data_IF_025423640497
#
_entry.id   IF_025423640497
#
_cell.length_a   1.000
_cell.length_b   1.000
_cell.length_c   1.000
_cell.angle_alpha   90.00
_cell.angle_beta   90.00
_cell.angle_gamma   90.00
#
_symmetry.space_group_name_H-M   'P 1'
#
loop_
_entity.id
_entity.type
_entity.pdbx_description
1 polymer ?
#
# COMPACT_ATOMS: atom_id res chain seq x y z
N UNK A 1 -55.21 4.60 -8.90
CA UNK A 1 -55.93 3.26 -8.93
C UNK A 1 -54.66 2.28 -8.15
N UNK A 2 -54.31 1.95 -7.32
CA UNK A 2 -53.72 0.93 -6.86
C UNK A 2 -54.58 -0.19 -7.22
N UNK A 3 -53.95 -1.18 -8.60
CA UNK A 3 -54.44 -2.59 -8.69
C UNK A 3 -54.05 -3.53 -7.33
N UNK A 4 -55.23 -3.83 -6.90
CA UNK A 4 -55.38 -4.86 -5.82
C UNK A 4 -55.56 -6.26 -6.24
N UNK A 5 -54.17 -6.63 -6.98
CA UNK A 5 -54.26 -8.54 -7.54
C UNK A 5 -54.47 -8.96 -6.26
N UNK A 6 -55.79 -9.92 -6.20
CA UNK A 6 -56.49 -10.74 -5.17
C UNK A 6 -55.46 -11.56 -4.50
N UNK A 7 -55.61 -12.11 -3.30
CA UNK A 7 -55.20 -12.94 -2.34
C UNK A 7 -54.01 -13.98 -2.85
N UNK A 8 -53.43 -13.98 -3.78
CA UNK A 8 -52.84 -14.99 -4.67
C UNK A 8 -51.20 -14.38 -4.05
N UNK A 9 -50.96 -15.35 -3.63
CA UNK A 9 -49.13 -15.36 -2.68
C UNK A 9 -47.81 -14.99 -4.13
N UNK A 10 -48.76 -14.42 -5.32
CA UNK A 10 -47.54 -13.67 -6.41
C UNK A 10 -46.97 -12.50 -6.51
N UNK A 11 -46.27 -13.07 -6.31
CA UNK A 11 -44.92 -11.97 -6.02
C UNK A 11 -44.78 -11.01 -7.99
N UNK A 12 -44.88 -9.33 -7.02
CA UNK A 12 -44.92 -8.99 -8.84
C UNK A 12 -43.64 -9.32 -9.38
N UNK A 13 -43.54 -9.05 -10.55
CA UNK A 13 -42.03 -9.60 -11.32
C UNK A 13 -41.27 -8.55 -10.72
N UNK A 14 -40.29 -8.16 -10.38
CA UNK A 14 -39.40 -7.43 -10.35
C UNK A 14 -38.27 -6.84 -11.18
N UNK A 15 -37.93 -5.82 -11.59
CA UNK A 15 -37.25 -5.19 -12.74
C UNK A 15 -36.11 -4.85 -12.22
N UNK A 16 -34.75 -5.27 -12.13
CA UNK A 16 -33.58 -4.70 -12.40
C UNK A 16 -33.50 -3.73 -12.99
N UNK A 17 -32.39 -2.93 -12.29
CA UNK A 17 -32.08 -1.66 -13.15
C UNK A 17 -30.90 -2.08 -13.86
N UNK A 18 -30.62 -1.58 -15.42
CA UNK A 18 -28.98 -2.13 -15.71
C UNK A 18 -27.73 -1.53 -15.09
N UNK A 19 -27.97 -0.47 -13.79
CA UNK A 19 -26.71 0.39 -13.65
C UNK A 19 -26.91 -0.13 -12.37
N UNK A 20 -25.73 -0.67 -11.82
CA UNK A 20 -24.85 -1.13 -10.74
C UNK A 20 -24.66 0.21 -9.79
N UNK A 21 -24.75 0.56 -8.95
CA UNK A 21 -24.59 1.65 -7.84
C UNK A 21 -22.52 1.65 -7.54
N UNK A 22 -22.36 2.72 -7.94
CA UNK A 22 -20.74 3.05 -7.57
C UNK A 22 -20.52 2.85 -5.94
N UNK A 23 -19.61 2.25 -5.37
CA UNK A 23 -19.22 1.86 -4.58
C UNK A 23 -17.96 2.98 -4.08
N UNK A 24 -18.11 3.41 -2.38
CA UNK A 24 -16.90 4.26 -2.24
C UNK A 24 -15.97 3.38 -2.15
N UNK A 25 -14.25 3.69 -2.47
CA UNK A 25 -13.24 3.42 -2.52
C UNK A 25 -12.40 4.13 -1.84
N UNK A 26 -11.27 3.20 -1.18
CA UNK A 26 -10.28 4.12 -0.74
C UNK A 26 -8.86 3.88 -1.99
N UNK A 27 -8.26 5.51 -1.36
CA UNK A 27 -7.08 5.15 -2.49
C UNK A 27 -6.25 4.38 -1.81
N UNK A 28 -5.27 3.88 -2.73
CA UNK A 28 -4.10 3.43 -2.61
C UNK A 28 -2.77 3.10 -3.15
N UNK A 29 -1.95 3.72 -2.44
CA UNK A 29 -0.77 4.29 -3.18
C UNK A 29 0.50 3.83 -1.95
N UNK A 30 0.72 2.59 -1.03
CA UNK A 30 1.76 2.58 -0.41
C UNK A 30 2.65 1.68 -0.97
N UNK A 31 1.63 0.14 -1.30
CA UNK A 31 1.82 -0.51 -1.42
C UNK A 31 2.48 -0.77 -3.00
N UNK A 32 2.67 0.27 -3.61
CA UNK A 32 3.37 -0.13 -5.29
C UNK A 32 4.50 0.76 -4.89
N UNK A 33 4.88 1.59 -3.70
CA UNK A 33 5.85 1.68 -3.51
C UNK A 33 7.37 0.65 -2.92
N UNK A 34 6.79 -0.22 -2.50
CA UNK A 34 7.42 -1.52 -2.44
C UNK A 34 8.32 -1.99 -3.17
N UNK A 35 9.26 -2.39 -3.45
CA UNK A 35 10.27 -2.78 -4.81
C UNK A 35 10.05 -4.55 -4.54
N UNK A 36 10.13 -4.52 -5.86
CA UNK A 36 10.32 -6.13 -6.06
C UNK A 36 11.53 -6.90 -7.14
N UNK A 37 12.41 -6.71 -6.50
CA UNK A 37 13.99 -7.04 -7.18
C UNK A 37 14.18 -8.21 -7.21
N UNK A 38 13.26 -9.29 -7.17
CA UNK A 38 13.37 -10.57 -7.22
C UNK A 38 12.78 -11.34 -8.10
N UNK A 39 13.34 -11.94 -9.09
CA UNK A 39 12.95 -12.65 -9.89
C UNK A 39 13.04 -14.58 -9.88
N UNK A 40 12.38 -14.65 -8.93
CA UNK A 40 11.67 -16.14 -8.55
C UNK A 40 11.22 -16.27 -8.60
N UNK A 41 10.48 -17.43 -9.35
CA UNK A 41 8.82 -17.91 -9.75
C UNK A 41 8.33 -18.64 -9.31
N UNK A 42 8.83 -19.59 -8.05
CA UNK A 42 8.12 -19.72 -7.25
C UNK A 42 9.00 -19.64 -5.69
N UNK A 43 8.97 -18.71 -4.48
CA UNK A 43 9.43 -19.15 -3.60
C UNK A 43 8.98 -19.58 -2.25
N UNK A 44 8.88 -21.12 -1.39
CA UNK A 44 8.60 -21.33 -0.23
C UNK A 44 9.50 -20.97 0.85
N UNK A 45 8.76 -20.41 1.94
CA UNK A 45 9.48 -20.15 3.10
C UNK A 45 9.87 -18.46 3.28
N UNK A 46 11.23 -18.32 2.60
CA UNK A 46 11.74 -17.06 2.98
C UNK A 46 12.89 -16.37 1.92
N UNK A 47 13.02 -15.10 1.33
CA UNK A 47 13.93 -14.82 0.67
C UNK A 47 15.17 -14.08 1.09
N UNK A 48 16.14 -14.53 1.33
CA UNK A 48 17.45 -14.00 1.93
C UNK A 48 18.01 -12.65 0.89
N UNK A 49 17.53 -12.08 1.67
CA UNK A 49 18.15 -10.54 0.77
C UNK A 49 19.38 -10.09 1.62
N UNK A 50 20.22 -9.96 0.32
CA UNK A 50 21.73 -9.51 0.54
C UNK A 50 22.13 -7.93 1.25
N UNK A 51 22.73 -7.97 2.53
CA UNK A 51 22.92 -6.72 2.73
C UNK A 51 24.20 -6.05 3.12
N UNK A 52 25.02 -5.02 2.70
CA UNK A 52 25.68 -4.51 2.93
C UNK A 52 26.79 -3.74 4.58
N UNK A 53 27.16 -4.91 5.23
CA UNK A 53 27.60 -4.22 6.10
C UNK A 53 28.84 -3.15 6.05
N UNK A 54 28.54 -1.84 6.28
CA UNK A 54 29.24 -0.60 6.21
C UNK A 54 29.66 -0.09 4.40
N UNK A 55 30.30 0.89 4.20
CA UNK A 55 30.97 1.25 3.28
C UNK A 55 31.98 0.70 3.27
N UNK A 56 32.35 1.05 1.83
CA UNK A 56 34.20 0.68 1.35
C UNK A 56 34.54 1.65 1.60
N UNK A 57 35.75 1.28 2.67
CA UNK A 57 37.27 1.86 3.34
C UNK A 57 37.38 2.87 2.14
N UNK A 58 37.69 3.95 2.02
CA UNK A 58 38.59 4.46 1.50
C UNK A 58 39.71 5.30 2.34
N UNK A 59 41.04 5.11 2.04
CA UNK A 59 42.00 5.81 2.42
C UNK A 59 43.19 5.90 1.42
N UNK A 60 44.06 6.94 2.08
CA UNK A 60 44.98 7.71 1.34
C UNK A 60 45.53 6.78 1.07
N UNK A 61 46.33 6.69 -0.48
CA UNK A 61 47.57 5.88 -1.00
C UNK A 61 49.01 6.38 -0.31
N UNK A 62 49.71 5.62 -0.05
CA UNK A 62 51.29 5.64 0.29
C UNK A 62 51.99 5.44 -0.74
N UNK A 63 52.69 6.13 -0.92
CA UNK A 63 53.57 5.81 -1.96
C UNK A 63 54.71 4.70 -1.82
N UNK A 64 54.91 4.17 -0.69
CA UNK A 64 55.84 3.47 -0.06
C UNK A 64 55.67 2.60 0.31
N UNK A 65 53.89 2.55 1.26
CA UNK A 65 53.07 0.91 1.91
C UNK A 65 52.23 0.71 0.69
N UNK A 66 52.05 1.60 0.04
CA UNK A 66 50.19 1.48 -0.07
C UNK A 66 49.09 1.62 0.53
N UNK A 67 47.74 0.78 0.02
CA UNK A 67 46.68 0.83 0.78
C UNK A 67 46.50 -0.66 1.78
N UNK A 68 45.94 -0.88 2.49
CA UNK A 68 45.65 -2.09 3.33
C UNK A 68 44.44 -2.77 2.53
N UNK A 69 44.18 -3.98 2.35
CA UNK A 69 43.63 -4.64 1.76
C UNK A 69 41.53 -4.33 2.90
N UNK A 70 40.69 -3.90 2.49
CA UNK A 70 39.41 -4.37 3.48
C UNK A 70 38.68 -5.12 2.96
N UNK A 71 38.16 -6.23 3.37
CA UNK A 71 37.06 -6.63 3.46
C UNK A 71 35.76 -6.21 3.87
N UNK A 72 34.64 -5.91 3.26
CA UNK A 72 33.41 -5.71 3.44
C UNK A 72 32.60 -7.23 3.97
N UNK A 73 31.75 -7.08 4.67
CA UNK A 73 30.75 -8.53 5.25
C UNK A 73 29.79 -8.25 4.42
N UNK A 74 28.71 -9.01 3.97
CA UNK A 74 27.68 -9.00 3.57
C UNK A 74 26.74 -9.74 3.92
N UNK A 75 25.88 -9.15 4.72
CA UNK A 75 24.72 -9.92 5.67
C UNK A 75 23.15 -10.36 4.84
N UNK A 76 22.44 -10.95 5.23
CA UNK A 76 21.11 -11.66 4.74
C UNK A 76 20.24 -10.83 5.38
N UNK A 77 19.19 -10.86 5.16
CA UNK A 77 18.05 -10.37 5.70
C UNK A 77 16.84 -11.32 5.26
N UNK A 78 16.24 -12.21 6.04
CA UNK A 78 14.75 -12.94 5.52
C UNK A 78 13.90 -11.98 5.19
N UNK A 79 13.28 -11.45 4.11
CA UNK A 79 12.41 -11.82 3.92
C UNK A 79 11.38 -12.59 3.62
N UNK A 80 10.23 -12.58 4.94
CA UNK A 80 9.12 -14.02 4.90
C UNK A 80 8.19 -14.03 4.21
N UNK A 81 7.94 -15.32 3.50
CA UNK A 81 6.67 -15.32 2.87
C UNK A 81 6.27 -15.96 3.16
N UNK A 82 5.26 -15.38 4.22
CA UNK A 82 4.29 -15.43 5.37
C UNK A 82 2.62 -14.81 5.12
N UNK A 83 2.66 -14.48 3.90
CA UNK A 83 0.81 -13.66 3.63
C UNK A 83 0.40 -14.85 2.27
N UNK A 84 -0.51 -15.34 2.82
CA UNK A 84 -0.98 -16.21 1.89
C UNK A 84 -2.66 -16.20 1.82
N UNK A 85 -3.28 -15.45 0.94
CA UNK A 85 -4.70 -14.95 0.93
C UNK A 85 -5.51 -14.80 -0.40
N UNK A 86 -6.66 -15.16 -0.50
CA UNK A 86 -7.69 -15.22 -1.98
C UNK A 86 -8.59 -14.83 -1.68
N UNK A 87 -9.45 -15.16 -2.77
CA UNK A 87 -10.69 -14.84 -3.10
C UNK A 87 -11.55 -16.23 -2.95
N UNK A 88 -12.79 -16.60 -2.75
CA UNK A 88 -13.39 -17.17 -2.96
C UNK A 88 -14.99 -16.96 -2.99
N UNK A 89 -15.54 -16.64 -3.81
CA UNK A 89 -17.36 -16.23 -3.63
C UNK A 89 -17.67 -16.50 -5.01
N UNK A 90 -18.90 -17.07 -4.55
CA UNK A 90 -19.91 -17.81 -5.16
C UNK A 90 -20.81 -17.14 -6.28
N UNK A 91 -21.06 -17.49 -6.80
CA UNK A 91 -21.73 -17.25 -8.22
C UNK A 91 -22.77 -18.11 -8.44
N UNK A 92 -24.19 -17.92 -7.90
CA UNK A 92 -25.30 -18.77 -8.57
C UNK A 92 -25.35 -18.79 -9.90
N UNK A 93 -25.75 -19.62 -10.77
CA UNK A 93 -26.03 -19.48 -12.03
C UNK A 93 -27.06 -19.26 -12.45
N UNK A 94 -28.29 -19.29 -11.50
CA UNK A 94 -29.68 -18.20 -11.64
C UNK A 94 -29.34 -17.31 -11.81
N UNK A 95 -28.86 -16.54 -10.51
CA UNK A 95 -28.67 -15.37 -10.17
C UNK A 95 -28.05 -14.68 -11.71
N UNK A 96 -26.83 -15.33 -12.36
CA UNK A 96 -25.95 -14.74 -12.98
C UNK A 96 -27.15 -14.67 -14.57
N UNK A 97 -28.00 -15.56 -14.63
CA UNK A 97 -28.91 -15.47 -15.54
C UNK A 97 -29.90 -14.41 -15.67
N UNK A 98 -30.17 -14.04 -14.24
CA UNK A 98 -31.53 -12.97 -13.94
C UNK A 98 -31.19 -11.26 -13.29
N UNK A 99 -29.62 -11.37 -13.75
CA UNK A 99 -28.98 -10.21 -13.61
C UNK A 99 -28.29 -9.46 -14.57
N UNK A 100 -28.27 -8.46 -14.95
CA UNK A 100 -27.56 -7.28 -15.80
C UNK A 100 -26.08 -8.65 -16.03
N UNK A 101 -25.52 -8.43 -17.42
CA UNK A 101 -24.13 -8.91 -17.95
C UNK A 101 -23.39 -8.31 -17.47
N UNK A 102 -23.27 -7.16 -16.58
CA UNK A 102 -21.95 -6.51 -16.15
C UNK A 102 -21.79 -6.55 -14.59
N UNK A 103 -22.58 -7.49 -13.90
CA UNK A 103 -22.40 -7.84 -12.67
C UNK A 103 -21.28 -8.77 -12.17
N UNK A 104 -21.56 -9.61 -13.04
CA UNK A 104 -19.64 -10.38 -13.17
C UNK A 104 -18.47 -9.71 -13.18
N UNK A 105 -18.82 -9.00 -14.21
CA UNK A 105 -17.37 -8.26 -14.41
C UNK A 105 -17.08 -6.65 -12.57
N UNK A 106 -18.29 -6.77 -12.38
CA UNK A 106 -18.15 -5.73 -11.19
C UNK A 106 -17.93 -6.44 -9.96
N UNK A 107 -17.97 -7.49 -9.45
CA UNK A 107 -17.52 -8.72 -8.46
C UNK A 107 -16.36 -8.83 -8.84
N UNK A 108 -15.91 -9.11 -10.23
CA UNK A 108 -14.19 -9.46 -10.38
C UNK A 108 -13.16 -7.95 -10.39
N UNK A 109 -14.17 -6.72 -10.29
CA UNK A 109 -13.73 -5.49 -10.17
C UNK A 109 -13.57 -5.03 -8.85
N UNK A 110 -14.80 -5.61 -7.81
CA UNK A 110 -14.78 -5.62 -6.31
C UNK A 110 -13.76 -6.28 -5.46
N UNK A 111 -13.78 -7.45 -6.43
CA UNK A 111 -12.49 -8.85 -5.78
C UNK A 111 -11.06 -8.09 -5.86
N UNK A 112 -10.90 -7.31 -7.04
CA UNK A 112 -9.20 -6.52 -7.55
C UNK A 112 -9.35 -5.72 -6.20
N UNK A 113 -10.59 -4.65 -5.96
CA UNK A 113 -10.20 -3.63 -4.69
C UNK A 113 -10.05 -4.44 -3.50
N UNK A 114 -10.23 -5.36 -2.89
CA UNK A 114 -10.47 -5.46 -2.12
C UNK A 114 -8.99 -6.79 -1.38
N UNK A 115 -8.28 -7.43 -2.63
CA UNK A 115 -7.20 -7.65 -2.64
C UNK A 115 -6.27 -6.47 -2.64
N UNK A 116 -5.80 -5.17 -3.17
CA UNK A 116 -5.29 -4.40 -3.04
C UNK A 116 -5.59 -3.69 -1.66
N UNK A 117 -6.56 -3.56 -1.34
CA UNK A 117 -6.94 -3.07 0.07
C UNK A 117 -6.22 -4.11 1.02
N UNK A 118 -6.17 -5.30 1.17
CA UNK A 118 -5.57 -6.14 1.95
C UNK A 118 -3.98 -5.87 1.67
N UNK A 119 -3.44 -5.56 0.27
CA UNK A 119 -2.09 -5.77 0.01
C UNK A 119 -1.61 -3.98 0.56
N UNK A 120 -2.40 -3.31 0.89
CA UNK A 120 -2.28 -1.74 1.50
C UNK A 120 -2.13 -1.65 2.82
N UNK A 121 -2.91 -2.44 3.12
CA UNK A 121 -3.15 -2.56 5.17
C UNK A 121 -2.03 -3.35 5.35
N UNK A 122 -1.55 -4.63 4.65
CA UNK A 122 0.00 -4.75 4.58
C UNK A 122 1.15 -3.87 4.91
N UNK A 123 1.16 -2.76 3.68
CA UNK A 123 2.03 -2.46 3.82
C UNK A 123 2.41 -1.30 4.29
N UNK A 124 1.22 -0.62 5.01
CA UNK A 124 0.96 0.07 6.25
C UNK A 124 1.55 -0.76 7.47
N UNK A 125 0.78 -2.15 7.82
CA UNK A 125 1.82 -2.89 9.58
C UNK A 125 3.38 -2.82 9.25
N UNK A 126 3.53 -3.34 7.89
CA UNK A 126 4.85 -3.23 7.72
C UNK A 126 5.86 -2.04 7.71
N UNK A 127 5.52 -0.98 7.58
CA UNK A 127 5.88 0.61 7.77
C UNK A 127 5.74 0.71 9.49
N UNK A 128 5.05 0.19 9.97
CA UNK A 128 4.46 0.29 11.49
C UNK A 128 5.55 -0.84 12.31
N UNK A 129 6.49 -1.07 11.68
CA UNK A 129 7.79 -1.83 12.43
C UNK A 129 9.27 -0.75 12.57
N UNK A 130 8.68 0.70 12.02
CA UNK A 130 9.45 1.26 12.02
C UNK A 130 10.34 2.42 12.78
N UNK A 131 10.85 3.04 12.88
CA UNK A 131 10.78 4.08 14.22
C UNK A 131 10.04 4.58 14.16
N UNK A 132 9.28 5.11 15.56
CA UNK A 132 8.57 5.95 15.98
C UNK A 132 9.10 7.58 16.72
N UNK A 133 8.82 8.29 16.14
CA UNK A 133 8.96 10.01 16.90
C UNK A 133 8.93 10.10 18.11
N UNK A 134 10.28 10.10 18.79
CA UNK A 134 9.74 10.88 20.17
C UNK A 134 8.95 11.62 20.62
N UNK A 135 8.01 12.60 19.47
CA UNK A 135 7.83 13.99 19.83
C UNK A 135 6.33 13.18 19.87
N UNK A 136 5.43 13.26 20.60
CA UNK A 136 4.09 12.88 20.76
C UNK A 136 2.87 13.76 20.74
N UNK A 137 3.67 15.31 20.46
CA UNK A 137 2.91 16.36 20.79
C UNK A 137 1.71 15.92 19.78
N UNK A 138 0.13 16.30 19.45
CA UNK A 138 -0.40 16.68 18.14
C UNK A 138 0.04 17.54 17.36
N UNK A 139 0.02 17.42 15.49
CA UNK A 139 -0.18 18.76 15.05
C UNK A 139 -0.97 19.48 14.91
N UNK A 140 -0.71 20.53 14.85
CA UNK A 140 -1.77 22.01 14.57
C UNK A 140 -1.16 22.50 12.82
N UNK A 141 -2.24 23.31 12.48
CA UNK A 141 -2.09 24.01 11.37
C UNK A 141 -0.80 24.57 11.14
N UNK A 142 0.11 25.52 12.29
CA UNK A 142 0.32 26.62 12.40
C UNK A 142 2.16 25.91 12.81
N UNK A 143 2.04 24.48 12.49
CA UNK A 143 3.95 23.71 13.22
C UNK A 143 3.49 22.45 12.42
N UNK A 144 2.46 21.37 11.63
CA UNK A 144 2.32 20.65 10.77
C UNK A 144 3.70 20.80 9.40
N UNK A 145 3.49 21.91 9.06
CA UNK A 145 5.02 21.80 7.87
C UNK A 145 6.56 21.60 8.66
N UNK A 146 6.36 22.45 9.67
CA UNK A 146 7.44 22.80 10.62
C UNK A 146 8.01 21.31 11.06
N UNK A 147 7.18 20.56 11.35
CA UNK A 147 7.46 19.06 11.94
C UNK A 147 7.72 17.96 10.59
N UNK A 148 7.08 18.03 10.01
CA UNK A 148 7.57 17.14 8.56
C UNK A 148 8.85 17.81 8.56
N UNK A 149 8.95 18.89 8.30
CA UNK A 149 10.54 19.37 7.16
C UNK A 149 11.71 18.93 8.62
N UNK A 150 11.33 18.67 10.16
CA UNK A 150 12.17 18.67 11.27
C UNK A 150 12.65 16.79 10.84
N UNK A 151 11.55 15.84 10.56
CA UNK A 151 11.69 14.45 10.69
C UNK A 151 12.81 14.31 9.11
N UNK A 152 11.93 14.80 7.83
CA UNK A 152 12.74 14.89 6.70
C UNK A 152 14.77 15.09 7.11
N UNK A 153 14.90 16.38 8.09
CA UNK A 153 15.75 16.35 8.21
C UNK A 153 16.99 15.71 9.31
N UNK A 154 15.88 14.43 10.05
CA UNK A 154 16.48 14.07 10.88
C UNK A 154 16.90 12.72 9.87
N UNK A 155 15.88 12.06 8.33
CA UNK A 155 16.51 11.03 7.82
C UNK A 155 17.46 11.48 7.08
N UNK A 156 17.48 12.48 6.71
CA UNK A 156 19.12 13.17 6.01
C UNK A 156 20.43 13.01 6.81
N UNK A 157 19.97 13.15 8.04
CA UNK A 157 21.41 12.78 8.68
C UNK A 157 21.79 11.86 8.92
N UNK A 158 20.77 10.65 8.70
CA UNK A 158 20.79 8.85 8.75
C UNK A 158 21.26 8.51 7.40
N UNK A 159 21.83 9.91 6.41
CA UNK A 159 22.13 9.39 4.91
C UNK A 159 20.80 9.22 3.77
N UNK A 160 19.78 9.08 4.63
CA UNK A 160 18.45 8.57 3.83
C UNK A 160 18.47 9.81 2.38
N UNK A 161 18.19 8.87 1.20
CA UNK A 161 18.30 10.00 -0.04
C UNK A 161 16.81 10.21 -0.68
N UNK A 162 17.22 11.68 -0.67
CA UNK A 162 15.38 12.95 -0.87
C UNK A 162 14.99 12.54 -1.95
N UNK A 163 15.40 11.64 -2.90
CA UNK A 163 14.32 11.43 -4.33
C UNK A 163 13.75 10.00 -4.12
N UNK A 164 14.53 9.47 -3.13
CA UNK A 164 13.82 7.88 -2.52
C UNK A 164 12.81 7.66 -1.41
N UNK A 165 12.50 8.85 -0.78
CA UNK A 165 11.87 9.37 0.02
C UNK A 165 10.48 9.71 -0.12
N UNK A 166 9.16 9.39 0.48
CA UNK A 166 7.91 9.48 0.37
C UNK A 166 7.83 10.11 1.87
N UNK A 167 6.50 11.22 1.98
CA UNK A 167 5.76 11.39 3.39
C UNK A 167 4.53 10.64 2.98
N UNK A 168 3.96 9.68 3.80
CA UNK A 168 2.09 10.10 3.54
C UNK A 168 1.85 10.20 4.49
N UNK A 169 0.46 11.17 5.11
CA UNK A 169 -0.23 11.75 5.86
C UNK A 169 -1.49 11.21 5.91
N UNK A 170 -1.99 10.93 7.28
CA UNK A 170 -3.64 10.61 7.57
C UNK A 170 -4.42 11.99 6.94
N UNK A 171 -5.69 11.69 6.86
CA UNK A 171 -6.90 12.76 6.33
C UNK A 171 -6.53 14.00 7.10
N UNK A 172 -6.25 13.84 8.45
CA UNK A 172 -6.09 14.91 9.64
C UNK A 172 -5.45 15.84 9.08
N UNK A 173 -4.16 15.56 8.82
CA UNK A 173 -3.04 16.28 8.39
C UNK A 173 -3.01 16.73 7.36
N UNK A 174 -3.30 15.71 6.21
CA UNK A 174 -3.98 17.05 5.29
C UNK A 174 -4.31 17.39 5.30
N UNK A 175 -5.85 18.01 6.05
CA UNK A 175 -6.45 19.43 6.33
C UNK A 175 -5.59 20.49 6.98
N UNK A 176 -4.91 19.95 7.71
CA UNK A 176 -4.09 20.99 8.47
C UNK A 176 -2.69 21.29 7.32
N UNK A 177 -1.84 20.21 6.57
CA UNK A 177 -1.38 20.75 5.85
C UNK A 177 -1.84 21.72 4.55
N UNK A 178 -3.20 21.31 4.05
CA UNK A 178 -3.97 21.94 2.56
C UNK A 178 -4.18 23.99 3.72
N UNK A 179 -4.37 24.01 4.78
CA UNK A 179 -4.22 25.00 5.24
C UNK A 179 -3.01 25.93 5.19
N UNK A 180 -1.80 25.20 5.48
CA UNK A 180 -0.56 25.68 5.71
C UNK A 180 -0.40 26.53 4.38
N UNK A 181 -0.25 28.14 4.77
CA UNK A 181 0.59 28.74 3.13
C UNK A 181 1.26 28.30 2.86
N UNK A 182 2.27 27.81 3.13
CA UNK A 182 3.66 27.36 3.03
C UNK A 182 3.38 26.25 2.19
N UNK A 183 2.71 25.55 2.14
CA UNK A 183 2.33 24.38 1.59
C UNK A 183 1.47 24.52 0.93
N UNK A 184 0.84 25.28 0.42
CA UNK A 184 -0.46 25.50 -0.75
C UNK A 184 0.65 26.92 -1.86
N UNK A 185 1.29 26.78 -1.31
CA UNK A 185 2.13 28.10 -2.52
C UNK A 185 3.10 27.08 -3.65
N UNK A 186 3.39 25.66 -2.69
CA UNK A 186 3.96 24.79 -3.13
C UNK A 186 3.62 23.89 -3.78
N UNK A 187 2.38 23.61 -4.02
CA UNK A 187 1.55 22.32 -4.50
C UNK A 187 0.97 22.76 -5.83
N UNK A 188 0.82 24.42 -6.00
CA UNK A 188 0.58 24.85 -7.68
C UNK A 188 1.57 24.32 -8.22
N UNK A 189 2.80 23.85 -8.20
CA UNK A 189 3.90 23.75 -9.00
C UNK A 189 4.14 22.05 -9.34
N UNK A 190 3.12 21.22 -9.07
CA UNK A 190 3.05 19.92 -9.47
C UNK A 190 3.00 18.97 -10.97
N UNK A 191 3.74 18.56 -11.41
CA UNK A 191 3.87 17.77 -13.09
C UNK A 191 2.81 17.22 -12.80
N UNK A 192 1.94 17.19 -14.16
CA UNK A 192 0.91 16.07 -14.17
C UNK A 192 1.25 14.34 -14.11
N UNK A 193 2.58 14.13 -13.89
CA UNK A 193 3.12 12.69 -13.48
C UNK A 193 2.51 12.70 -11.68
N UNK A 194 3.21 13.09 -10.93
CA UNK A 194 3.31 13.23 -9.67
C UNK A 194 1.49 13.62 -9.25
N UNK A 195 0.98 14.30 -10.12
CA UNK A 195 -0.61 14.02 -9.78
C UNK A 195 -1.35 12.91 -10.03
N UNK A 196 -0.68 12.22 -10.78
CA UNK A 196 -1.52 10.89 -11.38
C UNK A 196 -0.86 9.43 -10.07
N UNK A 197 0.36 9.55 -9.26
CA UNK A 197 0.51 9.13 -8.12
C UNK A 197 0.08 9.16 -6.94
N UNK A 198 -1.15 10.02 -6.76
CA UNK A 198 -1.81 10.74 -5.59
C UNK A 198 -0.72 11.29 -4.90
N UNK A 199 0.27 12.31 -5.40
CA UNK A 199 1.22 13.05 -4.73
C UNK A 199 0.19 14.60 -4.43
N UNK A 200 -0.24 15.09 -3.08
CA UNK A 200 -0.85 16.34 -3.23
C UNK A 200 0.03 17.51 -3.04
N UNK A 201 1.68 17.33 -2.42
CA UNK A 201 2.31 18.46 -2.93
C UNK A 201 3.78 17.46 -2.66
N UNK A 202 4.80 18.57 -2.56
CA UNK A 202 6.20 18.58 -1.83
C UNK A 202 6.35 19.59 -1.23
N UNK A 203 7.49 18.49 0.28
CA UNK A 203 7.78 18.92 1.40
C UNK A 203 9.28 18.91 1.44
N UNK A 204 10.00 20.04 1.34
CA UNK A 204 11.48 20.20 1.31
C UNK A 204 12.19 18.72 0.09
N UNK A 205 11.54 18.83 -0.96
CA UNK A 205 11.73 18.32 -2.35
C UNK A 205 11.07 16.55 -1.75
N UNK A 206 10.83 16.40 -1.08
CA UNK A 206 10.20 14.84 -0.88
C UNK A 206 8.58 14.86 -1.19
N UNK A 207 8.16 14.27 -2.47
CA UNK A 207 6.84 13.99 -2.27
C UNK A 207 5.86 13.46 -1.21
N UNK A 208 4.53 14.37 -1.05
CA UNK A 208 3.56 13.64 -0.04
C UNK A 208 2.05 12.99 -0.91
N UNK A 209 2.01 12.34 -0.05
CA UNK A 209 0.91 10.96 -0.42
C UNK A 209 -0.34 11.05 0.84
N UNK A 210 -1.54 11.06 0.62
CA UNK A 210 -2.14 10.98 1.52
C UNK A 210 -3.13 9.30 1.40
N UNK A 211 -3.42 8.81 2.78
CA UNK A 211 -3.81 7.71 2.70
C UNK A 211 -4.76 7.63 4.55
N UNK A 212 -5.71 7.17 3.95
CA UNK A 212 -7.01 7.09 4.42
C UNK A 212 -7.19 5.77 5.36
N UNK A 213 -6.18 5.12 5.38
CA UNK A 213 -6.25 4.19 5.84
C UNK A 213 -5.54 3.18 7.40
N UNK A 214 -4.32 4.75 7.38
CA UNK A 214 -3.70 5.13 8.68
C UNK A 214 -4.83 4.50 10.20
N UNK A 215 -3.81 4.22 10.95
CA UNK A 215 -4.80 4.38 12.31
C UNK A 215 -4.47 5.69 12.76
N UNK A 216 -6.06 5.86 13.62
CA UNK A 216 -6.03 7.25 14.03
C UNK A 216 -5.21 8.42 14.81
N UNK A 217 -3.99 7.07 15.54
CA UNK A 217 -2.98 7.92 16.05
C UNK A 217 -1.62 7.95 15.36
N UNK A 218 -1.87 7.62 14.37
CA UNK A 218 -0.65 7.93 13.27
C UNK A 218 -0.77 9.21 12.32
N UNK A 219 0.00 10.65 12.27
CA UNK A 219 -0.24 11.22 12.07
C UNK A 219 0.28 11.23 10.48
N UNK A 220 1.65 11.23 10.09
CA UNK A 220 2.47 10.99 9.20
C UNK A 220 2.94 9.43 9.22
N UNK A 221 3.79 9.31 8.09
CA UNK A 221 4.59 7.78 8.28
C UNK A 221 6.19 8.92 6.99
N UNK A 222 7.44 8.57 7.08
CA UNK A 222 8.12 8.75 6.11
C UNK A 222 8.95 8.00 6.03
N UNK A 223 9.05 7.66 4.70
CA UNK A 223 10.07 6.11 4.48
C UNK A 223 10.47 6.73 3.35
N UNK A 224 11.93 5.73 3.30
CA UNK A 224 12.52 5.61 1.93
C UNK A 224 12.33 4.23 1.19
N UNK A 225 11.75 4.36 -0.38
CA UNK A 225 11.92 2.73 -0.93
C UNK A 225 12.68 1.89 -1.23
N UNK A 226 13.70 2.58 -0.64
CA UNK A 226 14.84 1.65 -1.51
C UNK A 226 14.21 0.45 -0.06
N UNK A 227 14.49 0.49 1.07
CA UNK A 227 14.28 -0.14 2.19
C UNK A 227 12.62 -0.88 2.61
N UNK A 228 11.92 -0.70 1.22
CA UNK A 228 10.70 -1.18 1.47
C UNK A 228 10.65 -2.56 0.34
N UNK A 229 10.64 -3.57 1.02
CA UNK A 229 11.04 -4.96 -0.32
C UNK A 229 9.54 -5.79 0.12
N UNK A 230 9.00 -6.41 -0.99
CA UNK A 230 8.09 -7.03 -1.37
C UNK A 230 8.66 -8.31 -2.09
N UNK A 231 7.85 -9.40 -1.64
CA UNK A 231 7.60 -10.73 -2.81
C UNK A 231 6.17 -11.01 -3.05
N UNK A 232 5.87 -11.35 -4.35
CA UNK A 232 4.37 -11.53 -4.92
C UNK A 232 4.37 -11.99 -5.63
N UNK A 233 3.55 -13.79 -5.87
CA UNK A 233 3.36 -14.21 -6.36
C UNK A 233 2.00 -15.00 -6.61
N UNK A 234 1.43 -15.39 -7.96
CA UNK A 234 -0.24 -15.43 -8.00
C UNK A 234 0.47 -17.28 -8.18
N UNK A 235 -0.73 -18.02 -6.99
CA UNK A 235 -0.28 -19.31 -7.14
C UNK A 235 -1.95 -19.84 -8.39
N UNK A 236 -2.80 -18.93 -7.73
CA UNK A 236 -4.55 -18.87 -8.90
C UNK A 236 -4.28 -17.11 -9.07
N UNK A 237 -4.29 -17.63 -10.39
CA UNK A 237 -5.22 -15.81 -10.82
C UNK A 237 -6.42 -15.71 -10.57
N UNK A 238 -6.98 -14.46 -10.76
CA UNK A 238 -8.30 -14.33 -10.23
C UNK A 238 -9.48 -15.17 -11.53
N UNK A 239 -9.81 -16.30 -11.83
CA UNK A 239 -10.88 -16.45 -12.45
C UNK A 239 -12.09 -16.85 -12.05
N UNK A 240 -13.19 -17.20 -12.78
CA UNK A 240 -14.70 -17.79 -12.43
C UNK A 240 -14.83 -18.83 -13.63
N UNK A 241 -14.50 -20.04 -12.02
CA UNK A 241 -14.72 -21.51 -12.85
C UNK A 241 -16.28 -21.93 -12.10
N UNK A 242 -16.59 -22.92 -12.72
CA UNK A 242 -17.37 -23.93 -12.61
C UNK A 242 -17.16 -24.74 -11.29
N UNK A 243 -18.32 -24.58 -10.49
CA UNK A 243 -18.14 -24.96 -9.37
C UNK A 243 -18.52 -26.79 -9.51
N UNK A 244 -17.72 -27.70 -8.63
CA UNK A 244 -18.08 -29.61 -8.67
C UNK A 244 -18.02 -30.00 -7.37
N UNK A 245 -18.49 -29.81 -6.54
CA UNK A 245 -18.63 -29.33 -5.06
C UNK A 245 -19.84 -31.10 -4.52
N UNK A 246 -20.43 -30.96 -5.78
CA UNK A 246 -21.88 -32.18 -5.08
C UNK A 246 -22.52 -31.49 -4.93
N UNK A 247 -22.55 -29.76 -4.01
CA UNK A 247 -23.69 -29.51 -2.82
C UNK A 247 -24.31 -28.32 -4.00
N UNK A 248 -23.53 -27.40 -4.92
CA UNK A 248 -23.73 -26.65 -5.46
C UNK A 248 -24.19 -27.09 -7.13
N UNK A 249 -25.27 -27.09 -7.80
CA UNK A 249 -25.86 -27.32 -8.91
C UNK A 249 -26.05 -25.78 -9.79
N UNK A 250 -24.94 -25.80 -11.07
CA UNK A 250 -25.28 -24.48 -12.02
C UNK A 250 -24.58 -23.41 -11.72
N UNK A 251 -23.72 -23.70 -10.50
CA UNK A 251 -22.55 -22.28 -10.00
C UNK A 251 -21.47 -22.61 -10.24
N UNK A 252 -20.92 -21.13 -10.18
CA UNK A 252 -19.94 -20.98 -10.36
C UNK A 252 -18.87 -20.29 -9.55
N UNK A 253 -17.67 -20.37 -9.09
CA UNK A 253 -17.00 -19.41 -7.83
C UNK A 253 -16.17 -18.63 -8.87
N UNK A 254 -15.84 -17.46 -8.12
CA UNK A 254 -14.20 -16.43 -8.55
C UNK A 254 -13.44 -16.94 -7.29
N UNK A 255 -12.09 -17.27 -8.25
CA UNK A 255 -11.53 -18.07 -7.32
C UNK A 255 -9.65 -17.19 -7.66
N UNK A 256 -9.41 -16.74 -6.52
CA UNK A 256 -7.59 -16.41 -6.72
C UNK A 256 -7.16 -16.44 -5.61
N UNK A 257 -5.59 -17.04 -5.46
CA UNK A 257 -5.00 -17.45 -4.50
C UNK A 257 -3.58 -16.56 -4.76
N UNK A 258 -3.05 -15.91 -3.71
CA UNK A 258 -2.01 -15.19 -3.39
C UNK A 258 -1.15 -15.35 -2.33
N UNK A 259 0.24 -15.89 -2.97
CA UNK A 259 1.67 -15.44 -1.53
C UNK A 259 2.51 -14.77 -1.70
N UNK A 260 2.37 -13.88 -0.52
CA UNK A 260 3.61 -13.30 -0.72
C UNK A 260 4.28 -13.17 0.70
N UNK A 261 4.73 -12.13 0.35
CA UNK A 261 5.77 -11.10 2.08
C UNK A 261 6.01 -9.29 1.82
N UNK A 262 6.10 -9.27 2.66
CA UNK A 262 6.67 -7.55 3.03
C UNK A 262 8.07 -7.88 3.98
N UNK A 263 8.96 -6.59 4.00
CA UNK A 263 9.83 -6.42 4.62
C UNK A 263 10.45 -4.72 4.18
N UNK A 264 10.71 -4.53 5.67
CA UNK A 264 11.11 -3.20 6.12
C UNK A 264 12.86 -3.35 6.34
N UNK A 265 13.96 -3.49 5.22
CA UNK A 265 15.24 -3.64 5.05
C UNK A 265 16.13 -2.96 6.04
N UNK A 266 15.82 -1.41 6.48
CA UNK A 266 16.58 -0.78 7.62
C UNK A 266 15.39 0.22 7.90
N UNK A 267 15.18 -0.25 9.81
CA UNK A 267 14.09 0.46 10.14
C UNK A 267 14.78 1.98 10.56
N UNK A 268 15.70 2.31 10.55
CA UNK A 268 15.95 3.75 10.72
C UNK A 268 15.33 4.26 9.37
N UNK A 269 15.25 3.75 8.23
CA UNK A 269 14.66 4.81 6.71
C UNK A 269 12.96 4.50 6.79
N UNK A 270 12.37 3.90 8.20
CA UNK A 270 11.16 4.50 8.48
C UNK A 270 11.16 5.63 9.60
N UNK A 271 10.06 6.27 9.29
CA UNK A 271 10.11 7.27 10.94
C UNK A 271 8.58 7.91 10.41
N UNK A 272 8.06 7.42 12.10
CA UNK A 272 6.33 7.23 12.46
C UNK A 272 6.18 8.63 13.42
N UNK A 273 5.37 9.60 12.93
CA UNK A 273 4.82 10.58 13.84
C UNK A 273 3.31 9.75 14.28
N UNK A 274 2.80 9.38 15.82
CA UNK A 274 2.04 9.34 16.42
C UNK A 274 1.50 10.40 16.91
N UNK A 275 0.80 11.03 17.68
CA UNK A 275 0.18 11.55 18.62
C UNK A 275 -0.03 10.68 19.87
N UNK A 276 -0.20 11.19 20.98
CA UNK A 276 -0.38 10.81 22.78
C UNK A 276 -1.66 10.57 22.56
N UNK A 277 -2.59 9.54 22.73
CA UNK A 277 -3.95 9.12 22.93
C UNK A 277 -4.20 10.32 24.05
#
# INVERSE_FOLDING_TARGET
MANVLGTGTHKRKETYANQVLAIARAEMNIYEDFSTDYEQDEVTGQIMVPTRNGEVKVSDYDIKNGIELSQSATDYLPLPVDKDYGINELIDGYEAEAVPDNLIAQRIESAGYSIGLKKENMAIDCLMTGTVSSDTTALTASDVYKKIVAEIKNMKKRNMKVSSMRVVVSADTEELLLTDEKFSNTAGTLGAELIREGVIGKIAGVPVKTNYLMDEDVEFIIYDKRFCQKYEVWKKEPAVEDIKDGKHINASALQGRQVGGLMVTNKLGVQIKKKSA
#
